data_IF_137591111000
#
_entry.id   IF_137591111000
#
_cell.length_a   1.000
_cell.length_b   1.000
_cell.length_c   1.000
_cell.angle_alpha   90.00
_cell.angle_beta   90.00
_cell.angle_gamma   90.00
#
_symmetry.space_group_name_H-M   'P 1'
#
loop_
_entity.id
_entity.type
_entity.pdbx_description
1 polymer ?
#
# COMPACT_ATOMS: atom_id res chain seq x y z
N UNK A 1 -6.80 12.12 -15.46
CA UNK A 1 -6.24 11.57 -16.94
C UNK A 1 -5.98 10.19 -16.69
N UNK A 2 -5.14 9.60 -16.28
CA UNK A 2 -4.78 8.56 -16.37
C UNK A 2 -5.73 7.10 -15.95
N UNK A 3 -6.82 7.54 -14.95
CA UNK A 3 -7.96 6.51 -15.39
C UNK A 3 -8.39 6.41 -16.78
N UNK A 4 -8.63 7.07 -17.57
CA UNK A 4 -9.42 6.97 -18.74
C UNK A 4 -8.67 6.46 -19.77
N UNK A 5 -7.03 6.17 -19.65
CA UNK A 5 -6.72 5.46 -20.36
C UNK A 5 -6.27 3.62 -19.85
N UNK A 6 -6.58 3.79 -18.46
CA UNK A 6 -6.90 2.10 -17.99
C UNK A 6 -8.07 1.84 -18.32
N UNK A 7 -9.40 2.82 -18.43
CA UNK A 7 -10.53 2.19 -19.16
C UNK A 7 -10.49 1.49 -20.68
N UNK A 8 -9.84 2.42 -21.46
CA UNK A 8 -9.67 2.19 -23.39
C UNK A 8 -8.43 0.78 -23.36
N UNK A 9 -7.88 0.94 -22.55
CA UNK A 9 -6.63 0.10 -22.82
C UNK A 9 -7.34 -1.33 -22.20
N UNK A 10 -8.19 -1.30 -21.16
CA UNK A 10 -9.15 -2.82 -20.85
C UNK A 10 -10.49 -3.24 -21.92
N UNK A 11 -10.74 -1.78 -22.56
CA UNK A 11 -11.63 -2.32 -23.62
C UNK A 11 -11.18 -2.58 -25.01
N UNK A 12 -9.81 -2.31 -25.08
CA UNK A 12 -9.13 -2.72 -26.25
C UNK A 12 -8.34 -4.21 -25.86
N UNK A 13 -8.03 -4.88 -24.94
CA UNK A 13 -8.03 -6.16 -24.16
C UNK A 13 -9.42 -6.83 -24.34
N UNK A 14 -10.74 -6.23 -24.32
CA UNK A 14 -11.56 -7.37 -23.99
C UNK A 14 -12.02 -7.40 -25.99
N UNK A 15 -11.78 -6.73 -26.58
CA UNK A 15 -12.00 -6.60 -28.13
C UNK A 15 -11.25 -7.86 -28.36
N UNK A 16 -9.75 -7.80 -28.12
CA UNK A 16 -8.65 -8.49 -28.20
C UNK A 16 -8.54 -10.33 -27.65
N UNK A 17 -9.81 -10.32 -26.48
CA UNK A 17 -9.88 -11.67 -25.91
C UNK A 17 -11.39 -12.10 -27.46
N UNK A 18 -12.04 -11.50 -27.05
CA UNK A 18 -13.58 -11.85 -28.14
C UNK A 18 -13.11 -12.28 -29.74
N UNK A 19 -12.10 -11.73 -30.21
CA UNK A 19 -11.57 -12.01 -31.32
C UNK A 19 -10.29 -13.07 -31.23
N UNK A 20 -9.69 -13.90 -30.37
CA UNK A 20 -9.18 -14.45 -29.98
C UNK A 20 -10.12 -15.70 -30.02
N UNK A 21 -10.87 -15.26 -29.19
CA UNK A 21 -12.14 -16.64 -29.21
C UNK A 21 -12.77 -17.13 -30.20
N UNK A 22 -12.86 -16.11 -31.15
CA UNK A 22 -13.90 -16.48 -32.60
C UNK A 22 -12.67 -17.38 -33.41
N UNK A 23 -11.53 -16.81 -33.41
CA UNK A 23 -10.38 -17.37 -34.35
C UNK A 23 -9.87 -18.95 -33.68
N UNK A 24 -10.24 -19.05 -32.07
CA UNK A 24 -10.56 -20.50 -31.58
C UNK A 24 -11.20 -21.43 -31.92
N UNK A 25 -12.67 -20.98 -32.21
CA UNK A 25 -13.84 -21.25 -32.41
C UNK A 25 -13.57 -21.87 -33.61
N UNK A 26 -13.05 -21.07 -34.61
CA UNK A 26 -13.02 -22.02 -35.97
C UNK A 26 -11.87 -22.67 -36.64
N UNK A 27 -10.54 -22.22 -35.81
CA UNK A 27 -10.13 -23.37 -36.20
C UNK A 27 -10.56 -25.05 -35.33
N UNK A 28 -11.24 -24.90 -34.42
CA UNK A 28 -11.65 -26.19 -33.94
C UNK A 28 -13.22 -26.71 -34.73
N UNK A 29 -13.61 -25.80 -35.73
CA UNK A 29 -14.65 -26.18 -36.33
C UNK A 29 -13.58 -26.71 -37.89
N UNK A 30 -13.10 -25.82 -38.28
CA UNK A 30 -11.90 -26.48 -39.62
C UNK A 30 -11.01 -27.37 -38.97
N UNK A 31 -10.62 -28.27 -37.56
CA UNK A 31 -9.70 -29.24 -37.37
C UNK A 31 -11.11 -30.64 -37.28
N UNK A 32 -12.21 -30.27 -37.55
CA UNK A 32 -13.56 -31.05 -37.57
C UNK A 32 -13.92 -31.25 -38.59
N UNK A 33 -14.20 -30.74 -39.45
CA UNK A 33 -14.09 -30.73 -40.60
C UNK A 33 -12.72 -31.18 -41.12
N UNK A 34 -11.68 -30.91 -41.37
CA UNK A 34 -10.07 -31.29 -42.17
C UNK A 34 -10.38 -33.21 -41.15
N UNK A 35 -10.65 -33.69 -40.17
CA UNK A 35 -10.72 -35.03 -39.51
C UNK A 35 -12.03 -36.01 -40.36
N UNK A 36 -13.22 -34.76 -40.40
CA UNK A 36 -13.98 -35.87 -41.37
C UNK A 36 -13.59 -35.79 -42.56
N UNK A 37 -13.18 -35.00 -43.52
CA UNK A 37 -12.60 -35.06 -44.65
C UNK A 37 -11.45 -36.40 -45.22
N UNK A 38 -10.72 -36.34 -43.61
CA UNK A 38 -9.80 -37.32 -43.43
C UNK A 38 -10.48 -38.94 -43.89
N UNK A 39 -11.36 -38.90 -43.18
CA UNK A 39 -12.27 -40.33 -42.44
C UNK A 39 -13.16 -40.46 -43.91
N UNK A 40 -13.27 -39.63 -44.87
CA UNK A 40 -13.84 -40.29 -46.30
C UNK A 40 -13.00 -40.51 -46.74
N UNK A 41 -12.05 -39.35 -47.29
CA UNK A 41 -10.73 -40.16 -48.50
C UNK A 41 -10.56 -41.22 -48.18
N UNK A 42 -9.80 -41.27 -46.68
CA UNK A 42 -9.70 -42.95 -46.57
C UNK A 42 -10.68 -43.99 -46.75
N UNK A 43 -11.83 -44.01 -47.18
CA UNK A 43 -13.09 -44.97 -47.15
C UNK A 43 -12.93 -44.85 -49.14
N UNK A 44 -12.72 -43.49 -49.42
CA UNK A 44 -13.01 -43.41 -51.09
C UNK A 44 -11.53 -44.20 -51.61
N UNK A 45 -10.57 -44.26 -50.81
CA UNK A 45 -9.63 -44.43 -51.12
C UNK A 45 -9.45 -45.90 -51.05
N UNK A 46 -9.77 -46.54 -49.56
CA UNK A 46 -9.83 -47.84 -49.81
C UNK A 46 -11.39 -48.68 -50.82
N UNK A 47 -12.51 -47.98 -51.14
CA UNK A 47 -13.24 -48.36 -52.48
C UNK A 47 -12.57 -48.43 -53.86
N UNK A 48 -11.58 -47.74 -53.95
CA UNK A 48 -11.11 -47.27 -55.11
C UNK A 48 -9.88 -48.62 -55.13
N UNK A 49 -9.34 -48.40 -54.10
CA UNK A 49 -8.19 -49.46 -53.70
C UNK A 49 -9.16 -51.23 -54.19
N UNK A 50 -9.95 -51.52 -53.51
CA UNK A 50 -10.93 -52.81 -54.10
C UNK A 50 -11.64 -52.82 -54.96
N UNK A 51 -11.82 -51.95 -55.99
CA UNK A 51 -12.38 -51.39 -57.48
C UNK A 51 -11.16 -52.02 -58.42
N UNK A 52 -9.71 -51.15 -58.12
CA UNK A 52 -9.01 -51.26 -58.99
C UNK A 52 -8.07 -52.85 -58.87
N UNK A 53 -8.27 -53.67 -57.90
CA UNK A 53 -7.97 -55.15 -57.69
C UNK A 53 -9.10 -56.07 -58.11
N UNK A 54 -10.31 -55.84 -58.08
CA UNK A 54 -11.66 -56.16 -59.36
C UNK A 54 -11.11 -56.42 -60.51
N UNK A 55 -10.30 -54.76 -61.33
CA UNK A 55 -10.35 -54.15 -62.31
C UNK A 55 -9.30 -55.37 -63.08
N UNK A 56 -7.86 -55.28 -62.14
CA UNK A 56 -6.91 -56.08 -62.35
C UNK A 56 -6.75 -57.66 -62.49
N UNK A 57 -8.30 -58.24 -61.44
CA UNK A 57 -8.80 -59.41 -61.95
C UNK A 57 -9.09 -60.01 -62.88
N UNK A 58 -10.20 -58.81 -63.27
CA UNK A 58 -11.02 -58.20 -65.09
C UNK A 58 -10.47 -58.57 -66.54
N UNK A 59 -8.90 -58.04 -66.03
CA UNK A 59 -7.97 -57.14 -67.48
C UNK A 59 -7.11 -58.73 -67.31
N UNK A 60 -7.36 -59.45 -66.82
CA UNK A 60 -5.82 -60.98 -66.64
C UNK A 60 -7.07 -61.54 -67.46
N UNK A 61 -8.03 -61.28 -67.85
CA UNK A 61 -9.07 -62.31 -68.62
C UNK A 61 -10.06 -61.26 -69.90
N UNK A 62 -9.44 -60.26 -69.72
CA UNK A 62 -9.98 -59.64 -70.98
C UNK A 62 -9.35 -58.20 -71.45
N UNK A 63 -9.21 -58.08 -72.78
CA UNK A 63 -8.42 -57.27 -73.54
C UNK A 63 -8.42 -55.62 -73.66
N UNK A 64 -8.12 -55.01 -74.10
CA UNK A 64 -7.37 -53.66 -74.25
C UNK A 64 -8.46 -52.07 -73.74
N UNK A 65 -9.84 -52.65 -73.26
CA UNK A 65 -10.95 -51.49 -72.60
C UNK A 65 -10.49 -51.87 -71.06
N UNK A 66 -10.50 -53.28 -70.78
CA UNK A 66 -10.33 -53.71 -69.33
C UNK A 66 -8.90 -52.78 -68.63
N UNK A 67 -8.05 -52.67 -69.76
CA UNK A 67 -6.35 -51.76 -69.27
C UNK A 67 -6.82 -50.28 -69.37
N UNK A 68 -7.45 -49.67 -69.95
CA UNK A 68 -8.21 -48.43 -69.75
C UNK A 68 -8.73 -48.03 -68.38
N UNK A 69 -9.25 -48.95 -68.05
CA UNK A 69 -10.04 -49.01 -66.80
C UNK A 69 -9.04 -49.00 -65.51
N UNK A 70 -8.05 -50.32 -65.55
CA UNK A 70 -7.38 -50.03 -64.12
C UNK A 70 -6.31 -49.10 -64.44
N UNK A 71 -6.06 -48.53 -65.44
CA UNK A 71 -5.35 -46.92 -65.83
C UNK A 71 -5.67 -46.19 -64.83
N UNK A 72 -6.84 -46.13 -65.49
CA UNK A 72 -7.97 -44.89 -64.04
C UNK A 72 -8.27 -44.81 -63.19
N UNK A 73 -8.76 -45.96 -62.72
CA UNK A 73 -8.39 -46.38 -61.22
C UNK A 73 -7.18 -46.27 -60.61
N UNK A 74 -6.66 -47.04 -61.17
CA UNK A 74 -4.91 -46.24 -60.65
C UNK A 74 -4.68 -44.66 -60.23
N UNK A 75 -4.67 -43.65 -61.11
CA UNK A 75 -4.61 -42.48 -60.93
C UNK A 75 -5.68 -41.80 -60.05
N UNK A 76 -6.55 -42.37 -59.57
CA UNK A 76 -7.70 -41.79 -58.89
C UNK A 76 -6.96 -42.36 -57.48
N UNK A 77 -6.46 -43.36 -58.30
CA UNK A 77 -5.49 -44.24 -56.25
C UNK A 77 -4.88 -42.82 -55.79
N UNK A 78 -3.93 -42.85 -56.88
CA UNK A 78 -2.85 -41.45 -56.42
C UNK A 78 -3.09 -40.31 -56.17
N UNK A 79 -4.25 -39.65 -56.79
CA UNK A 79 -4.93 -38.32 -56.48
C UNK A 79 -5.63 -38.48 -54.84
N UNK A 80 -6.46 -39.45 -54.95
CA UNK A 80 -6.70 -39.70 -53.52
C UNK A 80 -5.35 -39.65 -52.54
N UNK A 81 -4.72 -40.61 -52.63
CA UNK A 81 -3.64 -40.78 -51.63
C UNK A 81 -2.76 -39.19 -51.63
N UNK A 82 -2.55 -38.41 -52.84
CA UNK A 82 -2.02 -37.26 -52.52
C UNK A 82 -2.80 -36.29 -51.78
N UNK A 83 -4.23 -36.27 -51.49
CA UNK A 83 -4.82 -35.47 -51.15
C UNK A 83 -5.20 -36.04 -49.78
N UNK A 84 -5.29 -37.18 -49.40
CA UNK A 84 -5.38 -37.62 -47.92
C UNK A 84 -3.95 -37.20 -47.27
N UNK A 85 -2.30 -37.31 -47.82
CA UNK A 85 -1.49 -36.62 -47.47
C UNK A 85 -1.37 -34.97 -47.35
N UNK A 86 -2.18 -34.68 -48.03
CA UNK A 86 -2.45 -33.21 -48.14
C UNK A 86 -3.32 -32.46 -47.09
N UNK A 87 -4.39 -33.62 -46.35
CA UNK A 87 -5.02 -32.90 -45.52
C UNK A 87 -4.54 -33.49 -44.34
N UNK A 88 -3.74 -34.64 -44.15
CA UNK A 88 -3.31 -35.35 -43.04
C UNK A 88 -2.09 -33.78 -42.38
N UNK A 89 -1.64 -33.25 -43.33
CA UNK A 89 -0.28 -32.35 -42.94
C UNK A 89 -0.95 -31.12 -42.65
N UNK A 90 -2.61 -30.62 -43.84
CA UNK A 90 -3.41 -29.55 -42.83
C UNK A 90 -3.66 -29.80 -40.71
N UNK A 91 -4.17 -30.94 -40.90
CA UNK A 91 -4.58 -31.69 -39.60
C UNK A 91 -3.54 -31.57 -38.18
N UNK A 92 -2.01 -31.68 -38.73
CA UNK A 92 -1.13 -32.04 -37.97
C UNK A 92 -0.48 -30.25 -37.85
N UNK A 93 -0.56 -29.21 -38.72
CA UNK A 93 -0.25 -27.83 -38.77
C UNK A 93 -1.69 -27.25 -37.72
N UNK A 94 -2.95 -27.73 -38.04
CA UNK A 94 -3.94 -27.17 -36.79
C UNK A 94 -4.01 -27.41 -35.64
N UNK A 95 -3.40 -28.80 -35.65
CA UNK A 95 -3.09 -29.19 -33.92
C UNK A 95 -1.82 -28.70 -33.34
N UNK A 96 -0.97 -27.99 -34.01
CA UNK A 96 -0.01 -27.42 -33.72
C UNK A 96 -0.61 -25.88 -33.22
N UNK A 97 -1.32 -25.20 -34.32
CA UNK A 97 -1.67 -24.19 -34.04
C UNK A 97 -2.63 -24.13 -32.39
N UNK A 98 -3.42 -24.98 -32.67
CA UNK A 98 -4.28 -25.42 -31.19
C UNK A 98 -3.31 -25.20 -29.91
N UNK A 99 -2.08 -25.86 -30.04
CA UNK A 99 -1.47 -26.44 -29.05
C UNK A 99 -0.83 -24.87 -28.36
N UNK A 100 -0.49 -24.52 -29.44
CA UNK A 100 0.21 -22.71 -29.11
C UNK A 100 -0.36 -22.05 -28.60
N UNK A 101 -1.86 -21.79 -29.46
CA UNK A 101 -3.17 -21.23 -28.55
C UNK A 101 -3.20 -21.69 -27.58
N UNK A 102 -3.49 -23.08 -26.89
CA UNK A 102 -3.55 -23.15 -25.87
C UNK A 102 -2.66 -22.58 -24.53
N UNK A 103 -1.25 -22.94 -25.29
CA UNK A 103 -0.42 -22.04 -24.25
C UNK A 103 -0.06 -20.87 -24.07
N UNK A 104 -0.36 -20.00 -25.20
CA UNK A 104 -0.77 -18.65 -24.95
C UNK A 104 -1.66 -18.25 -23.92
N UNK A 105 -2.73 -18.98 -23.89
CA UNK A 105 -3.91 -18.87 -23.34
C UNK A 105 -3.58 -18.99 -21.55
N UNK A 106 -2.81 -20.11 -21.58
CA UNK A 106 -2.23 -20.27 -19.92
C UNK A 106 -1.31 -19.07 -19.74
N UNK A 107 -0.31 -18.68 -20.62
CA UNK A 107 0.10 -17.66 -20.19
C UNK A 107 -0.51 -16.27 -19.95
N UNK A 108 -1.26 -16.26 -20.71
CA UNK A 108 -2.51 -15.04 -20.47
C UNK A 108 -3.48 -14.87 -19.21
N UNK A 109 -3.58 -15.83 -18.32
CA UNK A 109 -3.98 -16.75 -17.01
C UNK A 109 -3.41 -16.10 -15.94
N UNK A 110 -1.75 -16.76 -16.26
CA UNK A 110 -0.68 -16.34 -15.18
C UNK A 110 -0.54 -14.84 -14.86
N UNK A 111 -0.53 -14.15 -16.21
CA UNK A 111 -0.37 -12.94 -15.83
C UNK A 111 -1.36 -12.30 -15.37
N UNK A 112 -2.64 -12.39 -16.12
CA UNK A 112 -4.13 -11.94 -15.11
C UNK A 112 -3.67 -12.06 -13.80
N UNK A 113 -3.14 -13.26 -13.38
CA UNK A 113 -3.53 -13.84 -11.98
C UNK A 113 -2.39 -12.94 -11.02
N UNK A 114 -1.10 -12.71 -11.97
CA UNK A 114 0.01 -11.77 -11.44
C UNK A 114 -0.51 -10.45 -11.04
N UNK A 115 -1.13 -10.12 -12.36
CA UNK A 115 -1.74 -8.50 -11.68
C UNK A 115 -2.31 -8.27 -10.68
N UNK A 116 -3.40 -9.25 -10.51
CA UNK A 116 -4.56 -9.12 -9.26
C UNK A 116 -3.93 -9.21 -8.15
N UNK A 117 -2.60 -10.41 -8.20
CA UNK A 117 -2.17 -10.63 -6.94
C UNK A 117 -0.95 -9.39 -5.90
N UNK A 118 -0.39 -8.53 -7.34
CA UNK A 118 0.38 -7.21 -7.52
C UNK A 118 -0.40 -6.10 -7.03
N UNK A 119 -1.79 -6.24 -7.43
CA UNK A 119 -2.97 -5.07 -7.33
C UNK A 119 -2.96 -5.07 -5.65
N UNK A 120 -3.69 -6.55 -5.24
CA UNK A 120 -3.67 -6.28 -4.19
C UNK A 120 -2.67 -6.15 -3.00
N UNK A 121 -1.37 -6.53 -2.99
CA UNK A 121 -0.28 -6.11 -2.69
C UNK A 121 -0.02 -4.78 -2.65
N UNK A 122 -0.54 -3.69 -3.49
CA UNK A 122 -0.25 -2.25 -4.01
C UNK A 122 -1.64 -1.96 -2.97
N UNK A 123 -3.00 -2.07 -2.64
CA UNK A 123 -3.67 -2.37 -1.80
C UNK A 123 -3.98 -2.37 -0.35
N UNK A 124 -2.67 -3.10 -0.13
CA UNK A 124 -2.63 -3.42 1.41
C UNK A 124 -1.46 -2.38 1.98
N UNK A 125 -0.69 -1.71 0.73
CA UNK A 125 0.26 -0.85 1.29
C UNK A 125 -0.05 0.58 1.51
N UNK A 126 -1.38 0.95 0.42
CA UNK A 126 -1.55 1.58 0.24
C UNK A 126 -3.00 2.08 1.49
N UNK A 127 -3.28 1.07 2.23
CA UNK A 127 -3.74 1.08 3.42
C UNK A 127 -3.18 1.10 4.40
N UNK A 128 -1.75 0.32 4.71
CA UNK A 128 -0.55 0.76 5.45
C UNK A 128 0.38 2.31 5.77
N UNK A 129 0.30 2.60 4.65
CA UNK A 129 0.16 4.85 4.48
C UNK A 129 -0.47 4.99 4.99
N UNK A 130 -1.87 5.14 4.98
CA UNK A 130 -2.85 5.33 5.60
C UNK A 130 -3.23 5.69 7.18
N UNK A 131 -2.78 4.21 7.36
CA UNK A 131 -2.54 3.82 9.07
C UNK A 131 -1.57 4.87 9.75
N UNK A 132 -0.05 4.84 8.72
CA UNK A 132 0.77 5.25 9.59
C UNK A 132 0.56 6.97 9.17
N UNK A 133 -0.12 7.51 7.76
CA UNK A 133 0.03 8.47 7.76
C UNK A 133 -1.18 9.23 9.03
N UNK A 134 -1.63 8.57 9.56
CA UNK A 134 -2.82 8.75 10.82
C UNK A 134 -2.48 8.60 12.45
N UNK A 135 -1.33 7.99 12.22
CA UNK A 135 -0.10 7.83 13.28
C UNK A 135 0.47 8.91 13.36
N UNK A 136 1.05 8.95 12.56
CA UNK A 136 2.19 10.38 12.61
C UNK A 136 0.96 11.57 12.99
N UNK A 137 -0.34 12.00 12.42
CA UNK A 137 -0.76 13.14 12.80
C UNK A 137 -0.72 12.81 13.97
N UNK A 138 -1.30 11.97 14.70
CA UNK A 138 -1.56 11.64 16.48
C UNK A 138 -0.37 12.24 17.38
N UNK A 139 0.83 11.47 17.07
CA UNK A 139 1.58 11.89 17.24
C UNK A 139 1.97 13.26 17.22
N UNK A 140 1.99 14.02 16.35
CA UNK A 140 2.20 15.04 16.07
C UNK A 140 1.35 16.35 16.97
N UNK A 141 -0.11 15.79 16.90
CA UNK A 141 -0.94 16.79 17.98
C UNK A 141 -0.49 16.28 19.49
N UNK A 142 -0.32 15.03 19.71
CA UNK A 142 0.49 14.96 20.83
C UNK A 142 1.30 16.01 21.17
N UNK A 143 2.39 15.66 20.58
CA UNK A 143 3.86 16.65 21.23
C UNK A 143 3.02 17.88 20.80
N UNK A 144 2.28 18.83 19.85
CA UNK A 144 1.95 20.21 20.29
C UNK A 144 0.91 20.39 21.84
N UNK A 145 0.38 19.24 22.38
CA UNK A 145 -0.46 19.44 23.26
C UNK A 145 0.81 19.47 24.45
N UNK A 146 1.43 18.28 24.40
CA UNK A 146 2.39 18.53 25.63
C UNK A 146 3.90 19.89 25.69
N UNK A 147 3.51 20.55 24.54
CA UNK A 147 4.58 21.47 24.30
C UNK A 147 3.64 22.63 25.14
N UNK A 148 2.70 22.64 25.23
CA UNK A 148 1.46 23.54 25.80
C UNK A 148 1.54 23.35 27.21
N UNK A 149 1.44 21.99 27.44
CA UNK A 149 1.29 21.34 28.99
C UNK A 149 2.30 21.91 29.72
N UNK A 150 3.70 21.74 29.00
CA UNK A 150 5.38 22.53 29.97
C UNK A 150 5.43 23.91 29.93
N UNK A 151 4.49 24.71 28.44
CA UNK A 151 4.41 25.93 28.75
C UNK A 151 3.98 26.71 30.02
N UNK A 152 2.82 25.97 30.41
CA UNK A 152 1.71 26.01 31.35
C UNK A 152 2.39 25.95 32.49
N UNK A 153 2.89 24.95 32.44
CA UNK A 153 3.49 24.48 34.38
C UNK A 153 5.37 25.20 34.27
N UNK A 154 5.78 25.44 33.69
CA UNK A 154 6.61 26.46 33.96
C UNK A 154 6.34 27.70 34.00
N UNK A 155 5.00 28.50 33.14
CA UNK A 155 4.63 29.54 34.25
C UNK A 155 3.96 29.33 35.17
N UNK A 156 3.43 28.70 35.59
CA UNK A 156 3.11 28.35 36.87
C UNK A 156 4.07 28.31 37.79
N UNK A 157 5.40 27.81 37.63
CA UNK A 157 6.59 27.75 38.31
C UNK A 157 7.45 28.77 38.11
N UNK A 158 6.85 30.00 37.47
CA UNK A 158 7.58 31.28 37.47
C UNK A 158 6.50 31.84 38.65
N UNK A 159 5.41 31.99 38.45
CA UNK A 159 4.14 32.60 39.58
C UNK A 159 4.67 32.32 40.97
N UNK A 160 4.38 30.79 40.85
CA UNK A 160 5.44 30.00 42.88
C UNK A 160 6.23 30.51 42.77
N UNK A 161 7.62 30.71 42.13
CA UNK A 161 8.52 31.41 42.81
C UNK A 161 8.66 33.07 43.24
N UNK A 162 7.93 33.74 42.17
CA UNK A 162 7.60 35.13 42.74
C UNK A 162 7.09 35.40 44.01
N UNK A 163 5.62 34.95 44.11
CA UNK A 163 4.86 34.53 45.26
C UNK A 163 6.22 34.24 46.49
N UNK A 164 6.72 32.46 46.27
CA UNK A 164 7.69 32.81 47.21
C UNK A 164 8.62 33.50 47.76
N UNK A 165 9.20 34.11 47.15
CA UNK A 165 10.50 35.27 47.01
C UNK A 165 9.26 36.92 47.91
N UNK A 166 8.27 37.10 47.16
CA UNK A 166 7.22 37.92 48.15
C UNK A 166 7.31 37.16 49.38
N UNK A 167 6.83 36.13 49.64
CA UNK A 167 6.37 35.52 51.35
C UNK A 167 7.55 35.62 51.92
N UNK A 168 9.02 35.53 51.65
CA UNK A 168 10.24 35.67 52.01
C UNK A 168 10.63 36.71 52.52
N UNK A 169 10.18 37.94 51.62
CA UNK A 169 10.10 39.26 51.70
C UNK A 169 9.21 39.84 53.02
N UNK A 170 8.27 39.34 52.79
CA UNK A 170 7.20 40.35 53.83
C UNK A 170 8.19 39.10 55.47
N UNK A 171 7.94 38.04 55.78
CA UNK A 171 8.38 37.33 56.36
C UNK A 171 10.05 38.15 57.25
N UNK A 172 10.66 38.46 56.10
CA UNK A 172 11.90 39.24 56.60
C UNK A 172 11.73 40.21 57.09
N UNK A 173 10.81 41.30 56.93
CA UNK A 173 9.99 42.95 56.86
C UNK A 173 9.41 42.46 58.67
N UNK A 174 8.61 41.64 58.78
CA UNK A 174 8.14 41.04 60.04
C UNK A 174 9.39 40.54 61.46
N UNK A 175 10.24 40.21 60.64
CA UNK A 175 11.47 39.76 61.74
C UNK A 175 12.27 40.54 62.09
N UNK A 176 12.15 41.95 61.01
CA UNK A 176 12.77 43.10 61.38
C UNK A 176 12.03 43.87 62.15
N UNK A 177 10.55 44.48 62.17
CA UNK A 177 9.96 44.72 63.37
C UNK A 177 9.63 44.19 64.36
N UNK A 178 9.62 42.76 64.76
CA UNK A 178 9.84 42.32 65.77
C UNK A 178 11.29 42.08 66.75
N UNK A 179 12.13 42.69 65.84
CA UNK A 179 13.22 42.74 66.58
C UNK A 179 13.54 44.66 66.84
N UNK A 180 13.09 45.35 66.34
CA UNK A 180 12.91 46.59 66.47
C UNK A 180 11.59 46.99 67.86
N UNK A 181 10.61 46.38 68.04
CA UNK A 181 9.81 46.35 69.50
C UNK A 181 10.77 45.57 70.48
N UNK A 182 11.30 44.85 70.39
CA UNK A 182 11.97 44.23 71.58
C UNK A 182 12.78 45.11 71.74
N UNK A 183 14.33 45.00 70.97
CA UNK A 183 14.88 46.63 71.59
C UNK A 183 14.32 47.67 71.84
N UNK A 184 13.24 48.12 71.60
CA UNK A 184 12.47 49.43 72.50
C UNK A 184 11.96 48.80 73.73
N UNK A 185 11.34 47.90 73.84
CA UNK A 185 10.98 46.97 74.95
C UNK A 185 12.19 47.11 75.88
N UNK A 186 13.34 46.96 75.80
CA UNK A 186 14.93 46.36 76.32
C UNK A 186 14.98 47.56 76.57
N UNK A 187 15.22 48.64 75.96
CA UNK A 187 15.65 49.86 76.33
C UNK A 187 14.52 50.82 77.28
N UNK A 188 13.44 50.64 77.11
CA UNK A 188 12.09 51.17 78.22
C UNK A 188 12.76 50.14 79.61
N UNK A 189 12.71 49.08 79.70
CA UNK A 189 13.49 48.64 80.70
C UNK A 189 14.10 48.88 81.61
N UNK A 190 15.34 48.93 80.79
CA UNK A 190 16.49 49.56 81.09
C UNK A 190 16.82 51.06 81.65
N UNK A 191 15.40 51.98 80.73
CA UNK A 191 15.02 53.36 81.21
C UNK A 191 14.28 52.99 82.92
N UNK A 192 13.32 52.60 82.84
CA UNK A 192 12.82 52.12 83.86
C UNK A 192 13.72 51.78 85.47
N UNK A 193 14.55 50.99 85.16
CA UNK A 193 15.55 50.13 86.12
C UNK A 193 16.57 51.61 86.42
N UNK A 194 16.91 52.34 85.25
CA UNK A 194 17.77 53.44 85.95
C UNK A 194 17.11 54.69 86.62
N UNK A 195 15.73 55.13 85.87
CA UNK A 195 14.79 55.56 86.91
C UNK A 195 14.86 55.49 88.46
N UNK A 196 14.53 53.91 88.66
CA UNK A 196 14.33 53.51 89.64
C UNK A 196 15.75 53.64 91.11
N UNK A 197 16.66 53.58 90.14
CA UNK A 197 18.16 53.64 91.30
C UNK A 197 18.59 55.30 90.71
N UNK A 198 18.04 56.12 90.76
CA UNK A 198 18.41 57.68 90.59
C UNK A 198 17.27 58.32 92.20
N UNK A 199 18.48 58.51 93.12
CA UNK A 199 17.81 59.14 94.68
C UNK A 199 17.09 60.34 94.00
N UNK A 200 15.63 60.29 94.89
CA UNK A 200 14.88 61.45 95.17
C UNK A 200 15.61 62.48 95.68
N UNK A 201 16.43 63.49 95.32
CA UNK A 201 16.95 64.51 95.59
C UNK A 201 16.61 65.97 95.31
N UNK A 202 15.77 66.17 95.82
CA UNK A 202 15.01 67.66 95.40
C UNK A 202 14.10 68.08 96.84
N UNK A 203 14.81 68.79 97.88
CA UNK A 203 14.74 69.76 98.51
C UNK A 203 15.66 70.81 98.52
N UNK A 204 15.59 71.85 97.83
CA UNK A 204 15.87 72.94 98.52
C UNK A 204 16.79 73.78 99.31
N UNK A 205 17.25 74.83 98.37
CA UNK A 205 17.97 76.17 99.44
C UNK A 205 18.41 76.79 98.12
N UNK A 206 18.02 77.95 97.84
CA UNK A 206 18.15 79.14 97.47
C UNK A 206 19.72 80.21 97.49
N UNK A 207 20.16 81.09 96.90
CA UNK A 207 21.19 81.78 97.42
C UNK A 207 22.38 81.96 96.12
N UNK A 208 21.88 82.88 95.12
CA UNK A 208 22.58 84.29 95.07
C UNK A 208 23.94 84.40 95.33
N UNK A 209 24.75 85.53 94.88
CA UNK A 209 25.88 86.29 94.37
C UNK A 209 27.05 86.04 93.09
N UNK A 210 26.80 86.81 92.38
CA UNK A 210 27.66 87.94 91.90
C UNK A 210 29.00 87.71 91.94
N UNK A 211 29.54 88.50 90.53
CA UNK A 211 30.85 88.79 89.90
C UNK A 211 31.81 87.81 89.77
N UNK A 212 32.54 88.13 88.91
CA UNK A 212 33.11 89.32 87.95
C UNK A 212 34.25 88.99 86.74
N UNK A 213 34.56 89.63 86.27
CA UNK A 213 35.58 89.94 84.52
C UNK A 213 36.81 89.19 85.14
N UNK A 214 37.63 89.18 84.24
CA UNK A 214 38.43 89.64 83.15
C UNK A 214 38.25 88.64 81.46
#
# INVERSE_FOLDING_TARGET
DSAGDASAELELLRSQLDDAELVKEKLTTSAREAKLRCSTLERELAEARAAAQVADTRSSSSGAAASSETAALRRSNDELTVELDGVKKQLSDLRSAAESQQAQANVQARLKAQVKESQHKLDRSEEQVVKLKAGLTNVIARIKELKLQLKTTAQQLRAESTMRAALEQVVGEQRLELRLVMSSFYKLGADRQRSLLQPTGAGEATGASWLGSV
#
